data_IF_370113862019
#
_entry.id   IF_370113862019
#
_cell.length_a   1.000
_cell.length_b   1.000
_cell.length_c   1.000
_cell.angle_alpha   90.00
_cell.angle_beta   90.00
_cell.angle_gamma   90.00
#
_symmetry.space_group_name_H-M   'P 1'
#
loop_
_entity.id
_entity.type
_entity.pdbx_description
1 polymer ?
#
# COMPACT_ATOMS: atom_id res chain seq x y z
N UNK A 1 8.89 28.17 2.95
CA UNK A 1 8.64 27.28 3.02
C UNK A 1 8.66 27.00 4.39
N UNK A 2 7.71 26.88 5.60
CA UNK A 2 8.12 26.37 6.75
C UNK A 2 7.55 24.64 6.59
N UNK A 3 8.71 23.78 6.19
CA UNK A 3 8.88 22.31 7.04
C UNK A 3 8.52 21.85 8.23
N UNK A 4 7.58 20.83 8.47
CA UNK A 4 7.37 20.10 9.37
C UNK A 4 7.72 18.85 9.92
N UNK A 5 8.40 18.67 10.56
CA UNK A 5 9.29 17.23 11.02
C UNK A 5 7.89 16.54 11.48
N UNK A 6 7.66 14.95 11.22
CA UNK A 6 6.98 14.19 11.58
C UNK A 6 7.85 13.11 11.97
N UNK A 7 7.23 11.99 13.30
CA UNK A 7 7.77 10.89 13.59
C UNK A 7 7.59 9.68 12.40
N UNK A 8 8.39 9.40 11.99
CA UNK A 8 7.42 8.12 11.29
C UNK A 8 6.95 6.84 11.66
N UNK A 9 7.10 6.81 12.97
CA UNK A 9 6.14 5.53 13.71
C UNK A 9 4.60 6.34 13.90
N UNK A 10 4.64 7.57 13.67
CA UNK A 10 3.45 8.45 13.97
C UNK A 10 2.37 8.36 12.60
N UNK A 11 3.40 8.69 11.81
CA UNK A 11 3.38 8.74 10.07
C UNK A 11 2.56 7.26 9.29
N UNK A 12 3.35 6.30 9.87
CA UNK A 12 3.00 4.93 9.55
C UNK A 12 1.72 4.54 10.34
N UNK A 13 1.63 4.74 11.64
CA UNK A 13 0.44 4.84 12.53
C UNK A 13 -0.91 5.28 11.76
N UNK A 14 -1.19 7.05 11.19
CA UNK A 14 -1.60 7.49 10.56
C UNK A 14 -1.73 7.12 9.28
N UNK A 15 -1.00 6.53 8.17
CA UNK A 15 -1.24 6.34 6.80
C UNK A 15 -2.01 5.01 7.09
N UNK A 16 -1.59 4.30 8.08
CA UNK A 16 -2.04 2.73 8.05
C UNK A 16 -3.79 2.82 8.00
N UNK A 17 -3.93 3.26 9.25
CA UNK A 17 -5.62 3.94 9.93
C UNK A 17 -6.29 4.34 8.45
N UNK A 18 -5.52 5.33 7.31
CA UNK A 18 -6.93 5.32 6.45
C UNK A 18 -6.56 4.34 5.73
N UNK A 19 -5.38 3.23 5.18
CA UNK A 19 -6.06 2.18 4.61
C UNK A 19 -7.00 1.21 5.69
N UNK A 20 -6.61 1.03 6.12
CA UNK A 20 -7.64 0.19 7.14
C UNK A 20 -9.46 0.69 7.18
N UNK A 21 -9.35 2.15 6.78
CA UNK A 21 -10.87 2.41 6.44
C UNK A 21 -11.10 2.27 5.20
N UNK A 22 -10.63 1.73 4.49
CA UNK A 22 -10.92 1.54 2.83
C UNK A 22 -11.14 -0.21 2.85
N UNK A 23 -11.38 -0.92 3.91
CA UNK A 23 -12.13 -2.13 4.22
C UNK A 23 -10.37 -3.04 4.01
N UNK A 24 -9.29 -2.89 4.04
CA UNK A 24 -8.61 -3.61 4.27
C UNK A 24 -7.78 -4.37 5.14
N UNK A 25 -7.30 -5.32 5.29
CA UNK A 25 -7.21 -6.07 6.26
C UNK A 25 -5.96 -5.07 7.61
N UNK A 26 -5.46 -4.82 8.43
CA UNK A 26 -4.99 -4.43 9.27
C UNK A 26 -2.90 -4.85 8.63
N UNK A 27 -3.05 -6.20 8.64
CA UNK A 27 -1.87 -6.09 8.33
C UNK A 27 -1.40 -5.83 6.75
N UNK A 28 -1.97 -5.87 5.73
CA UNK A 28 -2.22 -5.31 4.52
C UNK A 28 -1.65 -3.26 4.50
N UNK A 29 -2.96 -3.11 5.19
CA UNK A 29 -2.68 -1.70 5.82
C UNK A 29 -1.45 -1.47 5.93
N UNK A 30 -0.92 -1.85 7.31
CA UNK A 30 0.39 -1.88 8.18
C UNK A 30 1.42 -1.43 7.03
N UNK A 31 1.57 -2.58 5.83
CA UNK A 31 2.50 -3.02 4.73
C UNK A 31 2.59 -1.79 4.10
N UNK A 32 1.24 -1.43 3.42
CA UNK A 32 1.24 -0.57 2.74
C UNK A 32 1.82 0.87 3.08
N UNK A 33 1.91 1.14 4.60
CA UNK A 33 2.34 2.30 5.24
C UNK A 33 3.64 1.95 5.44
N UNK A 34 3.94 1.50 5.98
CA UNK A 34 5.56 1.26 6.27
C UNK A 34 6.32 1.15 4.72
N UNK A 35 5.91 1.03 3.62
CA UNK A 35 6.68 1.04 2.41
C UNK A 35 6.34 2.72 1.83
N UNK A 36 5.28 3.10 2.56
CA UNK A 36 5.07 4.88 1.66
C UNK A 36 5.92 5.62 2.57
N UNK A 37 6.21 5.32 3.87
CA UNK A 37 7.09 6.08 4.88
C UNK A 37 8.32 5.68 4.70
N UNK A 38 8.97 4.01 4.82
CA UNK A 38 10.34 3.76 4.44
C UNK A 38 10.41 5.27 3.06
N UNK A 39 10.07 4.56 1.81
CA UNK A 39 10.14 5.67 0.56
C UNK A 39 10.25 6.91 1.29
N UNK A 40 9.94 7.68 2.03
CA UNK A 40 9.98 9.09 2.71
C UNK A 40 11.40 8.95 3.12
N UNK A 41 11.58 8.07 3.94
CA UNK A 41 12.74 7.75 4.87
C UNK A 41 14.06 7.65 3.79
N UNK A 42 13.92 7.32 2.65
CA UNK A 42 14.94 7.00 1.69
C UNK A 42 14.96 8.32 0.94
N UNK A 43 14.65 9.69 1.37
CA UNK A 43 14.12 11.10 0.43
C UNK A 43 13.78 10.63 -0.86
N UNK A 44 12.90 9.57 -0.97
CA UNK A 44 11.92 9.70 -2.55
C UNK A 44 10.46 10.02 -2.53
N UNK A 45 10.47 11.39 -1.91
CA UNK A 45 9.26 11.73 -1.73
C UNK A 45 7.79 11.37 -2.75
N UNK A 46 8.75 11.87 -4.04
CA UNK A 46 7.34 11.73 -4.95
C UNK A 46 7.06 10.21 -4.88
N UNK A 47 7.49 9.18 -4.29
CA UNK A 47 6.63 8.26 -4.02
C UNK A 47 5.88 7.56 -2.56
N UNK A 48 6.91 8.42 -1.74
CA UNK A 48 6.11 8.06 -0.69
C UNK A 48 4.46 8.87 -0.51
N UNK A 49 4.35 9.02 1.15
CA UNK A 49 2.96 9.06 1.78
C UNK A 49 2.29 10.00 0.99
N UNK A 50 3.13 10.84 -0.01
CA UNK A 50 2.45 12.06 -1.52
C UNK A 50 1.34 11.17 -1.92
N UNK A 51 1.82 9.80 -2.29
CA UNK A 51 0.77 8.90 -2.49
C UNK A 51 -0.11 8.26 -2.24
N UNK A 52 -0.61 8.35 -0.74
CA UNK A 52 -1.57 7.42 -0.16
C UNK A 52 -3.09 8.42 -0.44
N UNK A 53 -3.34 9.35 -0.81
CA UNK A 53 -4.58 9.89 -1.29
C UNK A 53 -4.78 9.22 -2.69
N UNK A 54 -4.02 8.93 -3.87
CA UNK A 54 -4.65 8.64 -4.89
C UNK A 54 -4.61 6.99 -4.77
N UNK A 55 -3.94 6.07 -3.93
CA UNK A 55 -4.53 5.04 -3.32
C UNK A 55 -5.73 4.60 -2.89
N UNK A 56 -6.04 5.60 -1.97
CA UNK A 56 -7.26 5.75 -1.07
C UNK A 56 -8.35 5.69 -2.10
N UNK A 57 -8.52 7.19 -2.70
CA UNK A 57 -9.19 7.10 -4.08
C UNK A 57 -9.15 6.08 -4.63
N UNK A 58 -8.36 5.46 -5.23
CA UNK A 58 -8.71 4.00 -5.85
C UNK A 58 -9.34 2.70 -5.31
N UNK A 59 -8.66 2.91 -3.92
CA UNK A 59 -9.78 1.34 -3.01
C UNK A 59 -11.57 2.33 -2.82
N UNK A 60 -11.71 3.26 -2.53
CA UNK A 60 -12.97 4.08 -2.37
C UNK A 60 -13.90 3.79 -3.90
N UNK A 61 -13.48 3.72 -4.65
CA UNK A 61 -13.89 3.79 -6.26
C UNK A 61 -14.15 2.13 -6.98
N UNK A 62 -13.20 1.19 -5.82
CA UNK A 62 -13.31 -0.11 -5.93
C UNK A 62 -12.53 -0.39 -7.40
N UNK A 63 -11.61 0.28 -7.83
CA UNK A 63 -10.77 0.29 -8.70
C UNK A 63 -9.54 -0.51 -7.95
N UNK A 64 -9.82 -1.19 -6.90
CA UNK A 64 -8.30 -1.80 -6.21
C UNK A 64 -9.53 -2.61 -5.31
N UNK A 65 -8.85 -3.84 -5.33
CA UNK A 65 -9.48 -4.71 -4.23
C UNK A 65 -8.63 -4.69 -2.87
N UNK A 66 -9.74 -4.39 -1.82
CA UNK A 66 -8.58 -4.00 -0.54
C UNK A 66 -8.58 -5.70 -0.05
N UNK A 67 -8.90 -6.36 -0.33
CA UNK A 67 -8.76 -8.23 0.24
C UNK A 67 -8.28 -9.23 -0.32
N UNK A 68 -7.58 -8.84 -1.80
CA UNK A 68 -7.28 -9.79 -2.65
C UNK A 68 -6.74 -11.42 -2.76
N UNK A 69 -6.79 -12.05 -3.46
CA UNK A 69 -7.27 -13.35 -3.32
C UNK A 69 -6.54 -13.85 -4.13
N UNK A 70 -5.05 -13.57 -3.98
CA UNK A 70 -4.12 -14.66 -5.19
C UNK A 70 -4.22 -15.76 -5.23
N UNK A 71 -4.49 -16.20 -6.88
CA UNK A 71 -4.65 -17.07 -7.51
C UNK A 71 -3.29 -17.86 -8.53
N UNK A 72 -2.94 -18.51 -7.93
CA UNK A 72 -1.83 -19.05 -9.03
C UNK A 72 -2.71 -20.12 -10.40
N UNK A 73 -1.98 -19.24 -11.55
CA UNK A 73 -2.37 -19.48 -12.48
C UNK A 73 -2.16 -20.50 -13.14
N UNK A 74 -0.97 -20.33 -13.90
CA UNK A 74 0.03 -21.96 -14.49
C UNK A 74 1.68 -21.41 -13.73
N UNK A 75 1.88 -22.36 -13.81
CA UNK A 75 3.86 -22.39 -13.62
C UNK A 75 4.46 -23.60 -14.07
N UNK A 76 6.06 -23.46 -14.14
CA UNK A 76 7.17 -24.57 -14.40
C UNK A 76 8.33 -24.06 -14.25
N UNK A 77 8.63 -25.63 -13.40
CA UNK A 77 9.69 -25.56 -12.88
C UNK A 77 10.51 -24.66 -12.12
N UNK A 78 11.57 -22.99 -12.38
CA UNK A 78 11.42 -21.89 -11.56
C UNK A 78 10.94 -20.80 -11.75
N UNK A 79 9.06 -21.00 -12.66
CA UNK A 79 8.52 -19.95 -12.86
C UNK A 79 6.92 -20.17 -12.48
N UNK A 80 6.45 -19.28 -11.58
CA UNK A 80 4.90 -19.17 -11.45
C UNK A 80 4.58 -17.90 -12.17
N UNK A 81 2.88 -18.10 -12.31
CA UNK A 81 1.98 -17.09 -13.12
C UNK A 81 1.14 -16.72 -12.19
N UNK A 82 0.80 -15.43 -11.50
CA UNK A 82 -0.05 -15.24 -10.17
C UNK A 82 -0.99 -14.17 -10.83
N UNK A 83 -2.31 -14.46 -10.12
CA UNK A 83 -3.18 -13.43 -10.53
C UNK A 83 -3.58 -12.81 -8.93
N UNK A 84 -3.04 -11.24 -9.18
CA UNK A 84 -3.08 -10.34 -8.34
C UNK A 84 -4.31 -9.82 -8.19
N UNK A 85 -5.69 -10.64 -8.57
CA UNK A 85 -6.79 -9.64 -8.14
C UNK A 85 -7.63 -8.33 -7.81
N UNK A 86 -6.70 -7.75 -8.97
CA UNK A 86 -6.54 -6.11 -8.61
C UNK A 86 -6.25 -5.60 -7.27
N UNK A 87 -5.18 -6.19 -6.79
CA UNK A 87 -4.92 -6.10 -4.96
C UNK A 87 -4.01 -4.92 -5.36
N UNK A 88 -4.05 -4.21 -4.49
CA UNK A 88 -2.96 -3.45 -4.32
C UNK A 88 -1.51 -4.03 -4.35
N UNK A 89 -0.57 -3.27 -5.39
CA UNK A 89 0.61 -3.81 -5.86
C UNK A 89 2.18 -3.57 -4.66
N UNK A 90 1.33 -3.31 -3.68
CA UNK A 90 2.43 -3.69 -2.19
C UNK A 90 2.24 -4.50 -1.76
N UNK A 91 0.89 -5.60 -1.97
CA UNK A 91 0.29 -6.70 -1.23
C UNK A 91 0.69 -7.79 -2.53
N UNK A 92 0.58 -7.44 -3.54
CA UNK A 92 0.42 -8.16 -4.87
C UNK A 92 2.13 -8.75 -5.08
#
# INVERSE_FOLDING_TARGET
MSEILVSAEQLQTFISNLFVSTEMSQEDADFCAEALVKTNLWGIDSHGVLRAPVYLERLRKRAMNPTPKFKKIQGSGAFEVLDGDDGAGFVV
#
